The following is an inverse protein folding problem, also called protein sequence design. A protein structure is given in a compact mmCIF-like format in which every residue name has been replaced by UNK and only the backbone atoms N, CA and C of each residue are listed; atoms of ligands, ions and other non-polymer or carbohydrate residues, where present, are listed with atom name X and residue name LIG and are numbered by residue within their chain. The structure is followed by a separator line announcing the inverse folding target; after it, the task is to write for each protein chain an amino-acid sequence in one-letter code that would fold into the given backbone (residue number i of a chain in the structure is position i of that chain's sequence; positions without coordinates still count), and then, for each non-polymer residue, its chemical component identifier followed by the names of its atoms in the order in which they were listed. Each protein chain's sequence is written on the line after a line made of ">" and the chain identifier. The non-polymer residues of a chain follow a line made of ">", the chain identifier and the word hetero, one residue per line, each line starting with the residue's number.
data_IF_988160231781
#
_entry.id   IF_988160231781
#
_cell.length_a   1.000
_cell.length_b   1.000
_cell.length_c   1.000
_cell.angle_alpha   90.00
_cell.angle_beta   90.00
_cell.angle_gamma   90.00
#
_symmetry.space_group_name_H-M   'P 1'
#
loop_
_entity.id
_entity.type
_entity.pdbx_description
1 polymer ?
#
# COMPACT_ATOMS: atom_id res chain seq x y z
N UNK A 1 4.34 2.64 -11.53
CA UNK A 1 4.88 1.59 -11.66
C UNK A 1 4.10 -0.02 -12.51
N UNK A 2 4.15 -0.09 -13.18
CA UNK A 2 3.46 -1.57 -13.92
C UNK A 2 3.06 -3.12 -12.99
N UNK A 3 2.72 -4.10 -14.14
CA UNK A 3 2.15 -4.85 -12.90
C UNK A 3 3.45 -5.75 -13.22
N UNK A 4 4.23 -5.89 -13.80
CA UNK A 4 6.01 -6.78 -14.50
C UNK A 4 7.07 -6.39 -12.78
N UNK A 5 6.61 -4.71 -12.99
CA UNK A 5 7.92 -4.23 -11.91
C UNK A 5 7.30 -4.60 -10.87
N UNK A 6 6.36 -5.12 -10.19
CA UNK A 6 5.72 -5.47 -9.11
C UNK A 6 5.96 -7.01 -8.99
N UNK A 7 5.26 -7.74 -9.60
CA UNK A 7 5.52 -8.91 -9.41
C UNK A 7 7.47 -9.30 -9.40
N UNK A 8 8.21 -8.63 -10.08
CA UNK A 8 9.46 -9.21 -10.28
C UNK A 8 9.95 -8.32 -8.93
N UNK A 9 9.41 -7.39 -8.02
CA UNK A 9 10.16 -7.07 -6.74
C UNK A 9 9.95 -8.16 -6.03
N UNK A 10 8.40 -8.85 -5.85
CA UNK A 10 8.14 -9.26 -4.91
C UNK A 10 8.47 -11.02 -5.14
N UNK A 11 8.72 -11.06 -6.09
CA UNK A 11 9.46 -12.55 -6.19
C UNK A 11 10.89 -12.38 -6.19
N UNK A 12 11.39 -11.41 -6.59
CA UNK A 12 13.12 -11.21 -5.34
C UNK A 12 13.09 -10.95 -4.32
N UNK A 13 12.56 -10.47 -3.60
CA UNK A 13 12.19 -10.26 -2.29
C UNK A 13 11.63 -11.70 -1.62
N UNK A 14 10.99 -12.49 -2.19
CA UNK A 14 10.62 -13.78 -1.33
C UNK A 14 12.10 -14.73 -1.91
N UNK A 15 12.23 -14.78 -2.90
CA UNK A 15 13.25 -15.84 -3.41
C UNK A 15 14.97 -15.45 -2.73
N UNK A 16 15.09 -14.13 -1.83
CA UNK A 16 16.08 -14.17 -0.81
C UNK A 16 15.59 -14.34 0.43
N UNK A 17 14.69 -14.73 1.02
CA UNK A 17 14.33 -15.02 2.11
C UNK A 17 14.27 -16.32 2.42
N UNK A 18 14.39 -16.61 3.70
CA UNK A 18 14.43 -17.60 4.67
C UNK A 18 13.17 -18.99 4.67
N UNK A 19 13.41 -20.00 4.67
CA UNK A 19 12.04 -20.71 4.75
C UNK A 19 10.89 -20.13 6.03
N UNK A 20 10.06 -19.42 6.54
CA UNK A 20 9.64 -19.12 7.56
C UNK A 20 9.87 -17.24 7.55
N UNK A 21 10.35 -16.77 7.05
CA UNK A 21 10.69 -15.10 6.75
C UNK A 21 9.46 -14.76 7.02
N UNK A 22 9.16 -13.78 7.39
CA UNK A 22 8.26 -12.15 7.38
C UNK A 22 8.87 -11.43 6.38
N UNK A 23 8.04 -10.98 4.98
CA UNK A 23 7.84 -9.97 4.90
C UNK A 23 7.11 -8.83 5.20
N UNK A 24 7.24 -7.56 5.68
CA UNK A 24 6.25 -6.66 6.17
C UNK A 24 6.41 -5.50 5.30
N UNK A 25 5.31 -4.91 5.05
CA UNK A 25 5.30 -3.62 4.61
C UNK A 25 4.44 -3.05 4.69
N UNK A 26 4.78 -2.09 4.92
CA UNK A 26 3.59 -0.30 5.59
C UNK A 26 3.64 0.52 4.56
N UNK A 27 2.86 1.15 3.75
CA UNK A 27 2.87 2.12 2.84
C UNK A 27 1.31 2.53 2.49
N UNK A 28 1.26 3.30 1.93
CA UNK A 28 0.24 4.02 1.03
C UNK A 28 -0.87 3.06 -0.13
N UNK A 29 -1.52 3.03 0.35
CA UNK A 29 -2.54 2.23 -0.56
C UNK A 29 -3.68 2.72 -1.35
N UNK A 30 -4.47 1.99 -2.05
CA UNK A 30 -5.50 2.88 -2.61
C UNK A 30 -6.88 1.69 -2.51
N UNK A 31 -8.05 2.13 -2.33
CA UNK A 31 -9.18 1.58 -2.39
C UNK A 31 -9.75 0.90 -3.49
N UNK A 32 -9.75 -0.02 -3.85
CA UNK A 32 -9.87 -0.56 -5.09
C UNK A 32 -11.19 -0.25 -5.18
N UNK A 33 -12.80 0.08 -4.50
CA UNK A 33 -13.65 0.42 -4.65
C UNK A 33 -13.69 1.99 -4.59
N UNK A 34 -14.00 3.02 -5.46
CA UNK A 34 -13.88 4.12 -5.83
C UNK A 34 -14.76 4.76 -4.72
N UNK A 35 -15.95 4.45 -4.08
CA UNK A 35 -16.61 4.82 -3.37
C UNK A 35 -15.96 5.08 -1.49
N UNK A 36 -15.23 3.61 -1.22
CA UNK A 36 -14.39 3.89 -0.18
C UNK A 36 -12.86 4.35 -0.27
N UNK A 37 -12.53 4.66 -1.49
CA UNK A 37 -11.89 5.61 -1.98
C UNK A 37 -11.95 6.74 -1.68
N UNK A 38 -12.89 7.44 -2.49
CA UNK A 38 -12.98 8.84 -2.02
C UNK A 38 -13.47 9.30 -0.13
N UNK A 39 -13.93 8.40 0.18
CA UNK A 39 -14.13 8.73 1.71
C UNK A 39 -12.85 8.46 2.86
N UNK A 40 -12.06 7.57 1.92
CA UNK A 40 -10.80 6.77 2.93
C UNK A 40 -9.69 8.49 2.79
N UNK A 41 -9.48 9.07 1.58
CA UNK A 41 -8.59 10.35 1.12
C UNK A 41 -9.50 11.25 1.82
N UNK A 42 -10.46 11.75 1.63
CA UNK A 42 -11.36 12.61 2.53
C UNK A 42 -10.73 13.03 4.15
N UNK A 43 -10.76 11.67 4.48
CA UNK A 43 -10.28 11.42 5.69
C UNK A 43 -8.96 11.96 6.45
N UNK A 44 -8.42 11.83 5.04
CA UNK A 44 -6.61 11.64 4.99
C UNK A 44 -6.45 12.91 4.94
N UNK A 45 -6.89 13.64 3.84
CA UNK A 45 -7.34 15.06 3.41
C UNK A 45 -7.16 16.14 4.61
N UNK A 46 -8.42 15.71 5.18
CA UNK A 46 -8.89 16.56 6.89
C UNK A 46 -8.04 15.98 7.78
N UNK A 47 -7.29 15.27 8.02
CA UNK A 47 -5.94 14.84 8.76
C UNK A 47 -5.16 15.79 8.73
N UNK A 48 -4.43 16.09 7.27
CA UNK A 48 -3.41 17.06 6.80
C UNK A 48 -3.58 18.17 7.00
N UNK A 49 -5.12 18.75 6.72
CA UNK A 49 -5.62 20.16 6.67
C UNK A 49 -5.86 20.60 8.39
N UNK A 50 -5.86 19.08 9.06
CA UNK A 50 -5.77 19.63 10.17
C UNK A 50 -4.24 20.12 10.80
N UNK A 51 -3.25 19.66 10.50
CA UNK A 51 -1.59 19.72 10.85
C UNK A 51 -0.97 21.12 10.27
N UNK A 52 -1.47 21.38 9.07
CA UNK A 52 -1.01 22.35 8.15
C UNK A 52 -1.72 23.78 6.98
N UNK A 53 -3.09 23.22 7.63
CA UNK A 53 -4.20 23.89 7.02
C UNK A 53 -4.35 23.13 5.43
N UNK A 54 -4.79 24.34 4.60
CA UNK A 54 -4.86 23.97 3.52
C UNK A 54 -4.23 23.30 2.63
N UNK A 55 -3.35 24.74 2.42
CA UNK A 55 -2.20 24.31 1.55
C UNK A 55 -1.36 23.48 1.51
N UNK A 56 -1.26 23.03 3.10
CA UNK A 56 -0.03 21.68 3.40
C UNK A 56 -0.94 20.39 2.71
N UNK A 57 -2.15 20.27 2.85
CA UNK A 57 -3.08 19.24 2.23
C UNK A 57 -2.92 19.08 0.32
N UNK A 58 -3.33 20.21 -0.11
CA UNK A 58 -2.77 20.22 -1.32
C UNK A 58 -1.18 19.88 -1.83
N UNK A 59 -0.63 20.80 -1.00
CA UNK A 59 1.18 20.32 -1.19
C UNK A 59 1.33 19.13 -0.93
N UNK A 60 0.61 18.04 -0.30
CA UNK A 60 1.01 16.65 0.11
C UNK A 60 0.41 16.01 -0.95
N UNK A 61 -0.91 16.05 -1.54
CA UNK A 61 -1.46 15.68 -2.54
C UNK A 61 -1.00 15.60 -3.87
N UNK A 62 -0.36 16.94 -4.34
CA UNK A 62 0.35 17.12 -5.61
C UNK A 62 1.50 16.30 -5.66
N UNK A 63 2.30 16.31 -4.26
CA UNK A 63 3.54 15.41 -4.12
C UNK A 63 2.77 14.11 -4.28
N UNK A 64 2.13 13.47 -3.64
CA UNK A 64 1.74 11.81 -4.06
C UNK A 64 0.94 11.83 -5.11
N UNK A 65 0.87 12.21 -6.27
CA UNK A 65 0.14 12.37 -7.80
C UNK A 65 1.19 12.09 -8.79
N UNK A 66 2.64 13.10 -7.92
CA UNK A 66 3.49 13.25 -8.78
C UNK A 66 4.33 11.75 -8.69
N UNK A 67 4.55 11.42 -7.41
CA UNK A 67 5.48 10.29 -7.02
C UNK A 67 4.92 8.94 -6.80
N UNK A 68 3.95 8.72 -6.20
CA UNK A 68 3.64 7.50 -5.95
C UNK A 68 2.37 6.95 -6.74
N UNK A 69 2.62 5.69 -7.33
CA UNK A 69 1.63 4.63 -7.81
C UNK A 69 1.08 3.49 -6.78
N UNK A 70 0.21 4.03 -6.05
CA UNK A 70 0.04 2.78 -4.63
C UNK A 70 -1.29 2.07 -5.50
N UNK A 71 -1.12 0.75 -5.35
CA UNK A 71 -1.79 -0.23 -5.63
C UNK A 71 -2.59 -0.75 -4.59
N UNK A 72 -4.14 -1.41 -4.70
CA UNK A 72 -4.61 -1.77 -3.70
C UNK A 72 -4.28 -2.83 -2.76
N UNK A 73 -4.79 -2.80 -1.25
CA UNK A 73 -4.13 -3.88 -0.74
C UNK A 73 -4.30 -5.18 -0.98
N UNK A 74 -5.56 -5.89 -1.55
CA UNK A 74 -6.22 -7.01 -2.02
C UNK A 74 -5.55 -7.47 -3.54
N UNK A 75 -4.54 -6.44 -4.26
CA UNK A 75 -3.51 -6.28 -5.38
C UNK A 75 -2.67 -7.13 -4.78
N UNK A 76 -1.66 -6.40 -3.54
CA UNK A 76 -0.63 -6.67 -3.54
C UNK A 76 -0.59 -8.03 -2.30
N UNK A 77 -2.01 -8.08 -1.81
CA UNK A 77 -2.18 -9.78 -0.93
C UNK A 77 -1.94 -11.04 -2.21
N UNK A 78 -2.78 -10.59 -3.34
CA UNK A 78 -2.97 -11.65 -3.78
C UNK A 78 -1.56 -11.83 -4.88
N UNK A 79 -0.87 -10.72 -5.06
CA UNK A 79 0.56 -10.45 -5.58
C UNK A 79 1.16 -11.26 -4.45
N UNK A 80 1.84 -11.28 -3.29
CA UNK A 80 2.29 -12.27 -2.33
C UNK A 80 2.10 -13.64 -2.42
N UNK A 81 1.08 -14.00 -2.79
CA UNK A 81 0.48 -15.24 -2.65
C UNK A 81 0.55 -16.10 -4.14
N UNK A 82 0.41 -15.12 -5.27
CA UNK A 82 0.89 -15.31 -6.87
C UNK A 82 2.79 -15.80 -6.65
N UNK A 83 3.47 -15.08 -5.97
CA UNK A 83 4.78 -14.99 -5.59
C UNK A 83 5.23 -16.54 -4.91
N UNK A 84 4.34 -16.72 -4.07
CA UNK A 84 4.81 -17.69 -3.47
C UNK A 84 4.85 -17.91 -1.67
N UNK A 85 4.23 -16.41 -1.56
CA UNK A 85 4.36 -16.24 -0.03
C UNK A 85 3.34 -17.34 0.88
N UNK A 86 3.11 -17.97 1.84
CA UNK A 86 2.31 -19.02 1.90
C UNK A 86 1.14 -18.93 2.95
N UNK A 87 1.18 -17.27 3.30
CA UNK A 87 0.27 -16.95 4.56
C UNK A 87 0.69 -15.65 4.02
N UNK A 88 -0.34 -14.75 3.81
CA UNK A 88 -0.61 -13.32 4.31
C UNK A 88 -1.82 -12.47 5.37
N UNK A 89 -1.60 -11.28 5.74
CA UNK A 89 -2.05 -10.88 6.57
C UNK A 89 -2.65 -9.29 6.92
N UNK A 90 -3.00 -8.92 7.11
CA UNK A 90 -3.18 -7.46 6.77
C UNK A 90 -3.03 -7.19 8.55
N UNK A 91 -2.14 -6.29 8.85
CA UNK A 91 -1.62 -5.98 10.59
C UNK A 91 -2.67 -4.55 10.54
N UNK A 92 -2.51 -3.90 9.88
CA UNK A 92 -3.19 -2.66 10.20
C UNK A 92 -3.55 -1.87 8.80
N UNK A 93 -4.75 -1.15 8.82
CA UNK A 93 -5.71 -0.19 7.54
C UNK A 93 -6.38 0.96 8.81
N UNK A 94 -5.54 1.90 8.00
CA UNK A 94 -5.98 3.16 8.33
C UNK A 94 -6.39 4.23 7.44
N UNK A 95 -7.44 4.80 6.63
CA UNK A 95 -7.54 5.40 5.85
C UNK A 95 -7.06 4.83 3.95
N UNK A 96 -5.78 5.72 3.43
CA UNK A 96 -5.07 5.24 2.20
C UNK A 96 -3.54 4.71 3.04
N UNK A 97 -3.32 4.34 4.09
CA UNK A 97 -2.03 3.94 4.71
C UNK A 97 -2.70 1.87 5.34
N UNK A 98 -1.51 1.27 5.02
CA UNK A 98 -2.03 -0.08 5.71
C UNK A 98 -0.47 -0.65 5.61
N UNK A 99 -0.38 -1.61 6.98
CA UNK A 99 0.36 -2.70 7.15
C UNK A 99 -0.17 -4.32 6.69
N UNK A 100 0.36 -4.57 6.01
CA UNK A 100 0.61 -5.91 5.83
C UNK A 100 1.62 -6.71 5.66
N UNK A 101 1.66 -8.07 5.54
CA UNK A 101 2.98 -8.88 6.00
C UNK A 101 2.23 -10.77 4.91
N UNK A 102 3.61 -10.85 4.28
CA UNK A 102 3.30 -12.59 3.81
C UNK A 102 4.68 -13.49 4.40
N UNK A 103 4.06 -14.51 4.77
CA UNK A 103 5.50 -15.49 5.27
C UNK A 103 5.77 -16.35 4.17
N UNK A 104 7.00 -16.64 3.94
CA UNK A 104 7.53 -17.85 3.13
C UNK A 104 7.33 -18.94 3.77
#
# INVERSE_FOLDING_TARGET
>A
RDDADWEGCFRKIHALMKPGGVFLVSDMVWSSSPALHAIEYERYGAYLESLGGAEYREKVFAYIDKEDTPRSISYQLELMKKCGFTETDVLHKNACFAAYAGIK
#
